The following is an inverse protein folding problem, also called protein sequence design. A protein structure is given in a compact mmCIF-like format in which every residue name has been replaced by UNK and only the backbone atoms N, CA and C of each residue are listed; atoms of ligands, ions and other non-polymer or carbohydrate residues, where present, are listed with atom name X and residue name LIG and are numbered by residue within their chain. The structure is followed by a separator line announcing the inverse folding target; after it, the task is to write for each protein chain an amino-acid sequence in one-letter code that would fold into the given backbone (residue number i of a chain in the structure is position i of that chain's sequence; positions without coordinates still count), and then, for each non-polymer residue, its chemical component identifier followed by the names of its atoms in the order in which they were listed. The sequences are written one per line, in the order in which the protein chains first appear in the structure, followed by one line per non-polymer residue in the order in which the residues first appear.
data_IF_676516101495
#
_entry.id   IF_676516101495
#
_cell.length_a   1.000
_cell.length_b   1.000
_cell.length_c   1.000
_cell.angle_alpha   90.00
_cell.angle_beta   90.00
_cell.angle_gamma   90.00
#
_symmetry.space_group_name_H-M   'P 1'
#
loop_
_entity.id
_entity.type
_entity.pdbx_description
1 polymer ?
#
# COMPACT_ATOMS: atom_id res chain seq x y z
N UNK A 1 18.93 -3.12 12.99
CA UNK A 1 18.09 -2.52 12.02
C UNK A 1 18.29 -1.77 11.74
N UNK A 2 18.12 -1.18 10.61
CA UNK A 2 18.48 0.21 9.74
C UNK A 2 16.87 0.83 9.59
N UNK A 3 16.95 2.35 9.93
CA UNK A 3 15.75 2.84 10.42
C UNK A 3 15.24 3.10 8.64
N UNK A 4 14.07 2.75 8.22
CA UNK A 4 14.13 3.50 7.20
C UNK A 4 14.43 5.20 6.70
N UNK A 5 14.39 5.55 5.61
CA UNK A 5 14.51 6.58 5.28
C UNK A 5 13.49 7.04 3.75
N UNK A 6 13.87 8.43 3.48
CA UNK A 6 12.93 9.13 2.54
C UNK A 6 13.44 7.84 1.14
N UNK A 7 14.66 7.35 0.79
CA UNK A 7 15.11 6.84 -0.37
C UNK A 7 14.66 5.25 -0.15
N UNK A 8 14.68 4.29 0.96
CA UNK A 8 14.28 3.30 1.33
C UNK A 8 12.55 3.35 1.06
N UNK A 9 11.71 4.24 0.86
CA UNK A 9 10.55 4.38 0.87
C UNK A 9 10.15 4.86 -0.37
N UNK A 10 10.97 5.24 -1.23
CA UNK A 10 10.82 5.63 -2.98
C UNK A 10 10.96 4.32 -3.04
N UNK A 11 11.93 3.74 -2.96
CA UNK A 11 12.47 2.80 -3.65
C UNK A 11 11.23 1.78 -3.75
N UNK A 12 10.90 1.44 -2.20
CA UNK A 12 9.95 0.23 -2.03
C UNK A 12 8.63 0.32 -2.58
N UNK A 13 8.16 1.75 -2.65
CA UNK A 13 6.65 2.35 -2.96
C UNK A 13 6.99 3.31 -4.13
N UNK A 14 6.57 2.79 -5.09
CA UNK A 14 6.53 3.73 -6.41
C UNK A 14 5.18 4.22 -6.58
N UNK A 15 5.33 5.76 -6.16
CA UNK A 15 4.56 6.72 -6.43
C UNK A 15 3.93 7.43 -4.91
N UNK A 16 4.87 7.12 -4.13
CA UNK A 16 5.03 7.35 -2.49
C UNK A 16 4.72 8.77 -2.44
N UNK A 17 3.54 10.20 -2.35
CA UNK A 17 3.79 11.33 -1.87
C UNK A 17 4.66 11.58 -0.46
N UNK A 18 5.27 13.01 -0.72
CA UNK A 18 5.71 13.61 0.78
C UNK A 18 5.75 13.66 1.74
N UNK A 19 3.90 13.47 2.03
CA UNK A 19 3.16 13.09 2.79
C UNK A 19 3.28 11.73 3.42
N UNK A 20 3.20 10.39 2.56
CA UNK A 20 3.32 9.36 3.25
C UNK A 20 4.31 8.85 3.38
N UNK A 21 5.94 9.48 2.64
CA UNK A 21 7.33 9.35 2.89
C UNK A 21 6.92 10.00 3.97
N UNK A 22 6.74 11.08 4.73
CA UNK A 22 7.19 11.19 6.15
C UNK A 22 6.24 10.65 7.49
N UNK A 23 4.81 10.41 7.27
CA UNK A 23 3.88 9.36 7.65
C UNK A 23 5.09 8.08 8.25
N UNK A 24 5.52 7.39 6.97
CA UNK A 24 6.27 6.02 7.34
C UNK A 24 7.28 6.33 8.08
N UNK A 25 8.06 7.57 7.90
CA UNK A 25 9.69 7.59 8.43
C UNK A 25 9.39 7.99 9.97
N UNK A 26 8.35 8.87 10.19
CA UNK A 26 7.54 9.09 11.70
C UNK A 26 6.78 7.89 12.23
N UNK A 27 6.71 6.94 12.12
CA UNK A 27 6.23 5.42 12.90
C UNK A 27 7.58 5.04 13.30
N UNK A 28 8.41 5.07 12.87
CA UNK A 28 10.07 5.39 13.23
C UNK A 28 10.62 3.51 12.89
N UNK A 29 10.00 2.91 11.95
CA UNK A 29 10.15 1.46 11.40
C UNK A 29 11.47 1.40 10.62
N UNK A 30 11.78 0.39 10.64
CA UNK A 30 12.91 -0.25 9.76
C UNK A 30 12.57 -0.55 8.54
N UNK A 31 13.70 -0.77 7.77
CA UNK A 31 13.55 -1.29 6.96
C UNK A 31 12.92 -2.82 6.10
N UNK A 32 13.33 -3.48 7.19
CA UNK A 32 13.19 -4.62 7.74
C UNK A 32 11.09 -4.56 7.53
N UNK A 33 11.04 -3.98 8.67
CA UNK A 33 9.44 -4.12 8.60
C UNK A 33 8.85 -2.85 7.94
N UNK A 34 9.16 -2.65 7.18
CA UNK A 34 8.81 -2.10 5.83
C UNK A 34 8.73 -3.56 4.90
N UNK A 35 9.95 -4.10 4.42
CA UNK A 35 9.41 -5.15 3.43
C UNK A 35 8.61 -5.90 4.03
N UNK A 36 8.49 -6.29 5.60
CA UNK A 36 7.07 -7.41 5.88
C UNK A 36 5.82 -6.74 5.53
N UNK A 37 5.91 -5.00 5.94
CA UNK A 37 4.56 -4.45 5.65
C UNK A 37 3.85 -4.33 4.34
N UNK A 38 5.12 -4.49 2.93
CA UNK A 38 4.83 -5.04 1.74
C UNK A 38 4.71 -6.17 1.30
N UNK A 39 5.17 -7.35 1.92
CA UNK A 39 5.18 -8.49 1.63
C UNK A 39 3.83 -8.88 2.17
N UNK A 40 3.07 -8.80 3.51
CA UNK A 40 1.60 -8.47 3.79
C UNK A 40 0.53 -7.52 2.40
N UNK A 41 0.47 -6.67 1.83
CA UNK A 41 -0.07 -6.30 1.06
C UNK A 41 -0.36 -7.08 -0.49
N UNK A 42 1.26 -7.84 -0.73
CA UNK A 42 1.24 -8.20 -2.04
C UNK A 42 0.64 -9.49 -1.73
N UNK A 43 0.98 -10.41 -0.56
CA UNK A 43 0.56 -11.74 -0.93
C UNK A 43 0.19 -11.91 0.51
N UNK A 44 -0.97 -11.18 1.54
CA UNK A 44 -1.92 -11.45 2.53
C UNK A 44 -2.38 -12.96 2.47
N UNK A 45 -3.22 -13.63 1.37
CA UNK A 45 -4.28 -14.51 1.98
C UNK A 45 -2.98 -15.84 1.21
N UNK A 46 -1.36 -15.86 0.50
CA UNK A 46 -0.25 -17.08 0.80
C UNK A 46 -0.03 -16.86 2.18
N UNK A 47 0.20 -15.45 2.37
CA UNK A 47 0.86 -15.75 4.23
C UNK A 47 0.00 -15.82 5.26
N UNK A 48 -1.39 -15.88 4.84
CA UNK A 48 -2.11 -16.10 6.16
C UNK A 48 -2.23 -17.97 6.12
N UNK A 49 -2.30 -18.43 5.22
CA UNK A 49 -2.12 -19.68 4.69
C UNK A 49 -0.49 -21.16 4.88
N UNK A 50 0.15 -19.64 4.99
CA UNK A 50 1.19 -20.30 5.46
C UNK A 50 1.49 -20.32 7.15
N UNK A 51 0.64 -20.03 7.53
CA UNK A 51 0.25 -19.72 9.29
C UNK A 51 1.18 -18.47 9.66
N UNK A 52 1.80 -17.78 8.88
CA UNK A 52 2.48 -16.41 9.54
C UNK A 52 1.46 -15.72 10.54
N UNK A 53 2.05 -15.28 11.49
CA UNK A 53 0.99 -14.58 12.42
C UNK A 53 0.92 -12.85 11.82
N UNK A 54 -0.91 -12.39 11.70
CA UNK A 54 -0.83 -11.22 11.37
C UNK A 54 0.00 -10.46 11.74
N UNK A 55 0.15 -9.30 10.81
CA UNK A 55 1.34 -7.95 11.03
C UNK A 55 0.95 -7.53 12.43
N UNK A 56 1.69 -6.79 13.30
CA UNK A 56 0.95 -6.48 14.76
C UNK A 56 2.90 -5.18 14.75
N UNK A 57 2.34 -4.61 15.98
CA UNK A 57 2.64 -3.13 16.11
C UNK A 57 2.79 -2.46 14.95
N UNK A 58 4.12 -1.78 14.48
CA UNK A 58 4.48 -1.26 13.57
C UNK A 58 4.46 -1.64 12.06
N UNK A 59 4.36 -2.64 12.56
CA UNK A 59 4.16 -3.42 10.58
C UNK A 59 2.78 -3.31 10.68
N UNK A 60 1.67 -3.52 11.33
CA UNK A 60 0.26 -3.29 11.12
C UNK A 60 0.05 -2.04 10.34
N UNK A 61 0.83 -1.25 11.32
CA UNK A 61 0.45 0.24 11.08
C UNK A 61 1.01 0.62 9.55
N UNK A 62 1.98 0.41 8.98
CA UNK A 62 2.62 0.00 7.90
C UNK A 62 1.39 -0.20 7.05
N UNK A 63 1.35 -1.52 6.76
CA UNK A 63 -0.08 -2.11 6.36
C UNK A 63 -1.02 -1.04 6.34
N UNK A 64 -1.44 -0.74 6.99
CA UNK A 64 -2.78 0.25 6.85
C UNK A 64 -2.28 1.50 5.73
N UNK A 65 -1.14 1.82 6.36
CA UNK A 65 -0.99 3.04 5.53
C UNK A 65 -0.57 2.56 3.51
N UNK A 66 -0.24 1.92 3.83
CA UNK A 66 0.14 1.33 2.44
C UNK A 66 -0.80 1.06 1.96
N UNK A 67 -2.41 0.18 2.26
CA UNK A 67 -3.40 -0.09 1.85
C UNK A 67 -4.27 1.38 1.44
N UNK A 68 -4.30 2.38 2.15
CA UNK A 68 -4.61 3.75 1.30
C UNK A 68 -3.57 4.25 0.07
N UNK A 69 -2.46 3.95 -0.01
CA UNK A 69 -2.12 4.72 -1.14
C UNK A 69 -2.45 3.72 -2.26
N UNK A 70 -2.30 2.27 -2.15
CA UNK A 70 -2.51 1.24 -3.45
C UNK A 70 -4.24 2.00 -3.60
N UNK A 71 -4.54 3.01 -5.17
CA UNK A 71 -5.48 3.13 -5.69
C UNK A 71 -6.36 1.89 -5.94
N UNK A 72 -7.48 2.01 -5.00
CA UNK A 72 -8.56 0.60 -4.86
C UNK A 72 -9.07 1.13 -6.53
N UNK A 73 -8.42 -0.46 -6.83
CA UNK A 73 -9.19 -0.89 -8.18
C UNK A 73 -10.62 -0.42 -8.94
N UNK A 74 -11.72 0.16 -7.98
CA UNK A 74 -12.93 0.68 -8.22
C UNK A 74 -12.76 2.40 -8.95
N UNK A 75 -11.77 2.36 -9.52
CA UNK A 75 -11.80 3.96 -10.25
C UNK A 75 -12.07 3.38 -11.98
N UNK A 76 -12.54 2.15 -12.04
CA UNK A 76 -12.95 1.69 -13.09
C UNK A 76 -14.51 1.56 -13.43
N UNK A 77 -15.59 1.97 -13.14
CA UNK A 77 -16.98 1.96 -13.30
C UNK A 77 -17.46 3.75 -13.35
N UNK A 78 -16.78 4.81 -13.61
CA UNK A 78 -18.00 5.36 -14.47
C UNK A 78 -17.51 5.31 -16.14
N UNK A 79 -17.72 3.83 -16.77
CA UNK A 79 -17.61 3.94 -18.12
C UNK A 79 -19.03 5.10 -18.86
N UNK A 80 -18.86 6.36 -19.03
CA UNK A 80 -19.40 7.38 -19.64
C UNK A 80 -19.28 6.76 -21.23
N UNK A 81 -19.75 5.25 -21.56
CA UNK A 81 -19.77 5.11 -22.79
C UNK A 81 -21.31 5.70 -23.19
N UNK A 82 -20.81 6.10 -24.45
CA UNK A 82 -21.84 6.92 -25.13
C UNK A 82 -23.35 6.27 -25.80
N UNK A 83 -24.29 6.36 -25.15
CA UNK A 83 -25.89 5.99 -25.28
C UNK A 83 -26.64 7.01 -26.06
N UNK A 84 -26.47 6.51 -27.39
CA UNK A 84 -26.87 6.93 -29.25
C UNK A 84 -28.38 7.47 -28.34
N UNK A 85 -29.32 8.49 -29.17
CA UNK A 85 -30.65 8.74 -29.54
C UNK A 85 -30.16 9.30 -31.07
N UNK A 86 -30.35 8.45 -31.47
CA UNK A 86 -31.03 8.39 -32.88
C UNK A 86 -32.62 8.21 -33.23
N UNK A 87 -33.30 8.93 -33.80
CA UNK A 87 -35.08 8.99 -34.07
C UNK A 87 -35.35 9.24 -33.09
N UNK A 88 -36.43 10.52 -33.07
CA UNK A 88 -37.34 10.74 -34.00
C UNK A 88 -37.54 12.13 -34.95
#
# INVERSE_FOLDING_TARGET
MKRVTRNDVIQAISGADDVTIAQIIGTGATVDELAEAQAWIANDEPMMNAGRPLATGRVRELVDILTELEPSEDDDDKGVGPAAADQV
#
